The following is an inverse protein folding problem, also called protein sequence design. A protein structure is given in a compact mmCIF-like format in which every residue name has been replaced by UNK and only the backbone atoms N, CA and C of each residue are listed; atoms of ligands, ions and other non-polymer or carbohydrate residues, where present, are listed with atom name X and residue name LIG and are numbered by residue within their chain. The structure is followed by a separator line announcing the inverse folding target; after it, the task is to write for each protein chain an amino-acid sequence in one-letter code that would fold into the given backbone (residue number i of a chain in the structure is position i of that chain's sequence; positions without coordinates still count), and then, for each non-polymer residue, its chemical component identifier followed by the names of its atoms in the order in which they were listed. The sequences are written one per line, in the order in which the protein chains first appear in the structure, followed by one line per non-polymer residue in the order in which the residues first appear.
data_IF_965753795804
#
_entry.id   IF_965753795804
#
_cell.length_a   1.000
_cell.length_b   1.000
_cell.length_c   1.000
_cell.angle_alpha   90.00
_cell.angle_beta   90.00
_cell.angle_gamma   90.00
#
_symmetry.space_group_name_H-M   'P 1'
#
loop_
_entity.id
_entity.type
_entity.pdbx_description
1 polymer ?
#
# COMPACT_ATOMS: atom_id res chain seq x y z
N UNK A 1 -19.78 59.10 34.90
CA UNK A 1 -19.43 58.73 33.70
C UNK A 1 -18.92 56.71 33.54
N UNK A 2 -19.60 55.84 32.96
CA UNK A 2 -20.14 54.31 32.93
C UNK A 2 -18.72 53.71 32.36
N UNK A 3 -17.93 52.82 33.03
CA UNK A 3 -16.32 52.03 32.41
C UNK A 3 -16.93 50.90 31.90
N UNK A 4 -16.58 50.83 30.65
CA UNK A 4 -17.01 49.83 29.94
C UNK A 4 -16.32 48.42 29.74
N UNK A 5 -16.71 47.50 30.53
CA UNK A 5 -16.00 46.44 30.82
C UNK A 5 -15.47 45.61 28.98
N UNK A 6 -14.64 45.45 28.35
CA UNK A 6 -14.69 44.94 26.78
C UNK A 6 -14.61 43.58 27.39
N UNK A 7 -15.68 42.49 27.43
CA UNK A 7 -15.54 41.14 27.28
C UNK A 7 -15.06 40.50 25.51
N UNK A 8 -13.81 40.34 25.32
CA UNK A 8 -13.06 39.83 24.26
C UNK A 8 -14.04 38.20 24.17
N UNK A 9 -14.84 38.36 23.27
CA UNK A 9 -15.37 36.55 23.10
C UNK A 9 -14.09 36.32 21.70
N UNK A 10 -13.23 34.91 22.44
CA UNK A 10 -12.56 34.47 21.66
C UNK A 10 -13.32 33.47 21.06
N UNK A 11 -13.20 33.29 19.84
CA UNK A 11 -13.95 32.17 18.98
C UNK A 11 -13.07 31.37 18.52
N UNK A 12 -12.51 29.92 19.65
CA UNK A 12 -11.71 29.18 18.57
C UNK A 12 -12.68 28.59 17.63
N UNK A 13 -12.18 28.69 15.85
CA UNK A 13 -12.20 28.27 14.86
C UNK A 13 -11.77 26.59 14.88
N UNK A 14 -12.33 26.00 15.35
CA UNK A 14 -11.51 24.12 15.33
C UNK A 14 -11.66 23.77 13.84
N UNK A 15 -10.86 24.29 12.96
CA UNK A 15 -10.25 23.97 12.06
C UNK A 15 -10.03 22.42 11.89
N UNK A 16 -11.02 21.58 11.57
CA UNK A 16 -11.09 19.63 11.25
C UNK A 16 -9.98 20.13 10.61
N UNK A 17 -8.90 19.98 10.17
CA UNK A 17 -8.26 19.20 8.76
C UNK A 17 -8.94 17.75 8.76
N UNK A 18 -9.31 17.58 7.83
CA UNK A 18 -9.45 16.27 7.46
C UNK A 18 -8.38 15.42 6.84
N UNK A 19 -8.23 14.13 7.76
CA UNK A 19 -7.13 13.72 7.15
C UNK A 19 -6.91 12.96 6.51
N UNK A 20 -6.34 13.32 5.31
CA UNK A 20 -6.25 12.64 4.20
C UNK A 20 -5.81 11.14 4.74
N UNK A 21 -6.65 9.90 3.97
CA UNK A 21 -5.89 8.57 4.56
C UNK A 21 -4.32 8.79 3.56
N UNK A 22 -3.43 8.01 4.79
CA UNK A 22 -2.26 8.03 4.06
C UNK A 22 -2.15 7.08 2.94
N UNK A 23 -1.71 7.53 2.16
CA UNK A 23 -0.97 6.88 0.71
C UNK A 23 -0.15 6.11 1.40
N UNK A 24 -0.22 4.67 1.23
CA UNK A 24 0.79 3.51 1.47
C UNK A 24 1.72 4.16 0.96
N UNK A 25 3.10 4.32 1.38
CA UNK A 25 4.61 4.24 1.13
C UNK A 25 5.27 3.31 1.19
N UNK A 26 5.61 2.37 0.19
CA UNK A 26 6.17 1.09 0.28
C UNK A 26 7.57 1.15 0.15
N UNK A 27 7.92 2.23 0.35
CA UNK A 27 9.97 2.52 0.51
C UNK A 27 9.24 3.59 1.11
N UNK A 28 11.36 3.95 1.80
CA UNK A 28 11.62 4.91 2.48
C UNK A 28 11.08 4.95 3.98
N UNK A 29 11.38 5.58 4.90
CA UNK A 29 11.79 5.87 6.40
C UNK A 29 10.48 5.90 6.63
N UNK A 30 9.34 6.16 5.78
CA UNK A 30 7.43 6.30 6.29
C UNK A 30 7.33 4.57 5.96
N UNK A 31 7.78 3.84 5.29
CA UNK A 31 7.45 2.61 4.77
C UNK A 31 7.32 1.77 6.34
N UNK A 32 5.74 1.79 6.27
CA UNK A 32 5.44 0.95 7.03
C UNK A 32 5.75 -0.14 7.80
N UNK A 33 6.77 -1.15 7.05
CA UNK A 33 6.93 -2.31 7.74
C UNK A 33 8.82 -2.48 7.79
N UNK A 34 9.63 -1.97 7.12
CA UNK A 34 11.18 -1.32 7.28
C UNK A 34 11.41 -0.17 6.58
N UNK A 35 12.62 0.22 7.20
CA UNK A 35 13.29 1.57 6.10
C UNK A 35 13.89 0.81 5.08
N UNK A 36 13.84 1.10 4.09
CA UNK A 36 14.66 0.77 2.89
C UNK A 36 14.24 1.80 1.49
N UNK A 37 14.59 1.45 0.56
CA UNK A 37 14.29 2.68 -0.89
C UNK A 37 14.60 1.96 -1.99
N UNK A 38 14.18 2.36 -2.77
CA UNK A 38 14.44 2.18 -4.23
C UNK A 38 15.77 2.42 -4.70
N UNK A 39 16.47 1.69 -5.53
CA UNK A 39 17.82 2.19 -6.10
C UNK A 39 18.71 1.75 -5.18
N UNK A 40 18.74 0.99 -4.29
CA UNK A 40 19.50 0.37 -3.45
C UNK A 40 20.23 -0.34 -3.81
N UNK A 41 21.77 -1.08 -3.97
CA UNK A 41 22.53 -2.11 -4.15
C UNK A 41 21.35 -3.57 -3.73
N UNK A 42 21.34 -3.99 -4.88
CA UNK A 42 20.41 -5.66 -4.74
C UNK A 42 19.17 -5.37 -4.40
N UNK A 43 18.73 -4.22 -4.90
CA UNK A 43 17.37 -3.85 -5.13
C UNK A 43 16.64 -3.76 -6.75
N UNK A 44 15.34 -4.06 -7.09
CA UNK A 44 14.58 -4.15 -8.17
C UNK A 44 13.02 -3.32 -7.84
N UNK A 45 12.81 -3.05 -9.30
CA UNK A 45 11.43 -2.69 -9.09
C UNK A 45 10.34 -2.27 -10.52
N UNK A 46 9.45 -2.72 -10.56
CA UNK A 46 8.30 -3.00 -11.35
C UNK A 46 7.15 -2.31 -11.11
N UNK A 47 6.73 -1.49 -12.19
CA UNK A 47 5.35 -0.56 -11.97
C UNK A 47 4.55 -1.01 -13.08
N UNK A 48 3.25 -1.02 -13.06
CA UNK A 48 2.40 -0.81 -13.83
C UNK A 48 0.87 -0.32 -13.55
N UNK A 49 0.89 1.05 -14.31
CA UNK A 49 -0.20 2.11 -14.28
C UNK A 49 -0.73 2.19 -15.84
N UNK A 50 -0.83 1.65 -16.73
CA UNK A 50 -1.66 1.86 -17.68
C UNK A 50 -1.55 0.51 -18.44
N UNK A 51 -2.39 -0.40 -18.27
CA UNK A 51 -2.96 -1.73 -18.95
C UNK A 51 -3.01 -1.50 -20.44
N UNK A 52 -2.78 -2.10 -21.14
CA UNK A 52 -2.92 -2.87 -22.59
C UNK A 52 -3.36 -3.59 -23.48
N UNK A 53 -3.36 -4.60 -22.17
CA UNK A 53 -4.41 -6.10 -22.56
C UNK A 53 -4.65 -6.16 -21.50
N UNK A 54 -6.04 -6.78 -21.45
CA UNK A 54 -7.03 -6.67 -20.44
C UNK A 54 -7.50 -8.39 -20.15
N UNK A 55 -7.00 -9.26 -20.68
CA UNK A 55 -6.96 -10.48 -20.86
C UNK A 55 -6.20 -11.28 -21.55
N UNK A 56 -5.99 -12.41 -21.36
CA UNK A 56 -4.92 -13.55 -22.39
C UNK A 56 -3.71 -13.07 -22.76
N UNK A 57 -3.77 -11.65 -22.59
CA UNK A 57 -1.66 -11.12 -23.33
C UNK A 57 -1.03 -10.87 -21.60
N UNK A 58 -0.22 -10.65 -21.65
CA UNK A 58 0.72 -10.07 -20.50
C UNK A 58 0.96 -8.36 -20.80
N UNK A 59 1.01 -7.97 -19.50
CA UNK A 59 1.35 -6.99 -19.83
C UNK A 59 2.68 -6.81 -19.34
N UNK A 60 3.58 -5.58 -19.77
CA UNK A 60 4.89 -4.75 -19.58
C UNK A 60 4.56 -3.84 -18.79
N UNK A 61 5.72 -3.94 -17.78
CA UNK A 61 5.97 -2.39 -16.63
C UNK A 61 6.14 -1.56 -17.36
N UNK A 62 5.35 -0.30 -16.98
CA UNK A 62 5.10 1.21 -17.32
C UNK A 62 6.26 1.52 -16.60
N UNK A 63 7.20 1.12 -15.67
CA UNK A 63 8.58 1.75 -15.20
C UNK A 63 9.14 0.71 -14.13
N UNK A 64 10.34 0.57 -15.17
CA UNK A 64 11.10 -1.05 -14.52
C UNK A 64 12.92 -0.15 -14.16
N UNK A 65 13.13 -0.75 -12.92
CA UNK A 65 14.63 -0.57 -12.64
C UNK A 65 15.43 -1.41 -12.28
N UNK A 66 16.38 -1.49 -12.79
CA UNK A 66 17.43 -2.80 -12.61
C UNK A 66 16.59 -3.99 -12.79
N UNK A 67 16.92 -4.35 -14.11
CA UNK A 67 16.70 -6.20 -14.13
C UNK A 67 15.17 -6.59 -14.17
N UNK A 68 14.25 -5.33 -13.94
CA UNK A 68 12.50 -6.03 -13.26
C UNK A 68 12.27 -5.63 -14.51
N UNK A 69 12.37 -5.33 -15.69
CA UNK A 69 11.72 -4.66 -17.32
C UNK A 69 11.41 -5.76 -18.17
N UNK A 70 11.69 -7.13 -17.32
CA UNK A 70 10.97 -8.75 -17.80
C UNK A 70 10.06 -9.07 -16.97
N UNK A 71 9.56 -8.30 -15.91
CA UNK A 71 8.47 -8.76 -15.43
C UNK A 71 6.96 -8.71 -15.99
N UNK A 72 6.02 -9.35 -15.45
CA UNK A 72 4.65 -9.21 -16.72
C UNK A 72 4.14 -9.27 -15.49
N UNK A 73 2.34 -8.92 -15.87
CA UNK A 73 1.39 -8.58 -14.87
C UNK A 73 0.17 -9.70 -16.23
N UNK A 74 -0.48 -10.72 -15.76
CA UNK A 74 -1.50 -10.71 -16.67
C UNK A 74 -2.49 -11.35 -16.10
N UNK A 75 -3.58 -10.37 -16.53
CA UNK A 75 -5.16 -10.66 -16.11
C UNK A 75 -5.91 -12.09 -17.12
N UNK A 76 -5.96 -13.16 -15.71
CA UNK A 76 -6.35 -14.63 -16.26
C UNK A 76 -7.60 -15.34 -16.42
N UNK A 77 -8.70 -14.47 -16.55
CA UNK A 77 -10.24 -15.02 -16.54
C UNK A 77 -10.75 -13.92 -17.28
N UNK A 78 -11.40 -14.67 -18.07
CA UNK A 78 -12.30 -13.79 -19.43
C UNK A 78 -13.05 -12.93 -18.67
N UNK A 79 -13.54 -11.75 -19.67
CA UNK A 79 -14.59 -10.93 -20.30
C UNK A 79 -14.44 -9.46 -18.89
N UNK A 80 -13.04 -9.29 -18.70
CA UNK A 80 -12.12 -7.87 -18.24
C UNK A 80 -11.81 -7.37 -19.69
N UNK A 81 -12.04 -5.58 -19.74
CA UNK A 81 -11.95 -4.51 -20.50
C UNK A 81 -11.28 -3.79 -20.11
N UNK A 82 -10.30 -3.18 -20.76
CA UNK A 82 -9.46 -1.63 -20.89
C UNK A 82 -9.91 -0.76 -20.75
N UNK A 83 -9.95 -0.10 -19.18
CA UNK A 83 -10.88 1.49 -19.15
C UNK A 83 -10.42 2.76 -19.94
N UNK A 84 -11.60 3.87 -20.08
CA UNK A 84 -10.63 4.81 -20.72
C UNK A 84 -9.51 5.45 -19.71
N UNK A 85 -9.46 5.05 -18.93
CA UNK A 85 -7.63 5.26 -17.54
C UNK A 85 -6.84 4.33 -17.87
N UNK A 86 -6.74 3.28 -18.95
CA UNK A 86 -5.91 2.13 -18.66
C UNK A 86 -6.35 1.38 -17.70
N UNK A 87 -7.50 1.20 -16.79
CA UNK A 87 -7.78 0.32 -16.18
C UNK A 87 -7.97 -1.34 -16.48
N UNK A 88 -7.36 -2.38 -15.53
CA UNK A 88 -8.77 -3.07 -16.18
C UNK A 88 -9.76 -3.67 -15.36
N UNK A 89 -11.13 -3.42 -15.60
CA UNK A 89 -11.86 -3.52 -15.13
C UNK A 89 -12.48 -4.95 -14.88
N UNK A 90 -13.09 -5.89 -14.60
CA UNK A 90 -14.12 -6.68 -14.72
C UNK A 90 -15.66 -6.88 -14.16
N UNK A 91 -16.27 -6.61 -16.00
CA UNK A 91 -17.73 -6.58 -15.35
C UNK A 91 -18.60 -7.73 -14.81
N UNK A 92 -17.50 -8.61 -15.69
CA UNK A 92 -18.60 -10.11 -16.19
C UNK A 92 -18.34 -11.65 -14.56
N UNK A 93 -17.11 -11.64 -14.28
CA UNK A 93 -16.91 -11.95 -12.76
C UNK A 93 -15.68 -11.55 -12.05
N UNK A 94 -15.29 -12.33 -11.27
CA UNK A 94 -13.86 -12.16 -10.42
C UNK A 94 -13.02 -12.22 -11.34
N UNK A 95 -11.86 -11.19 -11.49
CA UNK A 95 -10.57 -10.91 -11.82
C UNK A 95 -9.40 -11.85 -11.12
N UNK A 96 -8.86 -12.75 -11.96
CA UNK A 96 -7.41 -13.28 -11.51
C UNK A 96 -6.21 -12.73 -11.86
N UNK A 97 -5.36 -12.46 -11.42
CA UNK A 97 -3.96 -11.60 -12.09
C UNK A 97 -2.58 -12.60 -11.55
N UNK A 98 -1.79 -12.88 -12.56
CA UNK A 98 -0.70 -13.31 -12.28
C UNK A 98 0.44 -12.86 -12.98
N UNK A 99 1.35 -12.52 -11.69
CA UNK A 99 2.44 -11.83 -11.62
C UNK A 99 3.48 -12.51 -11.79
N UNK A 100 4.55 -12.13 -12.91
CA UNK A 100 5.67 -13.05 -13.03
C UNK A 100 6.87 -12.01 -12.57
N UNK A 101 7.40 -12.23 -11.92
CA UNK A 101 8.93 -11.58 -11.13
C UNK A 101 10.02 -12.38 -11.76
N UNK A 102 10.99 -11.62 -12.64
CA UNK A 102 12.13 -12.66 -12.22
C UNK A 102 13.08 -12.73 -11.29
N UNK A 103 13.78 -13.73 -11.49
CA UNK A 103 14.53 -13.87 -10.47
C UNK A 103 16.20 -12.89 -10.42
N UNK A 104 16.44 -12.11 -9.84
CA UNK A 104 17.48 -11.04 -10.17
C UNK A 104 18.93 -11.11 -9.47
N UNK A 105 19.29 -12.39 -9.10
CA UNK A 105 20.66 -12.92 -8.47
C UNK A 105 21.02 -11.48 -7.85
N UNK A 106 20.41 -10.94 -6.56
CA UNK A 106 20.41 -10.22 -5.29
C UNK A 106 21.40 -10.38 -4.66
N UNK A 107 22.55 -11.31 -4.80
CA UNK A 107 23.26 -12.07 -3.92
C UNK A 107 22.95 -12.88 -2.50
N UNK A 108 23.45 -13.05 -1.40
CA UNK A 108 23.08 -14.00 -0.50
C UNK A 108 22.11 -13.53 0.73
N UNK A 109 20.98 -14.34 0.93
CA UNK A 109 20.75 -13.55 2.09
C UNK A 109 18.95 -13.73 2.07
N UNK A 110 17.89 -13.02 2.70
CA UNK A 110 16.75 -13.52 2.63
C UNK A 110 16.02 -12.48 1.62
N UNK A 111 15.64 -13.07 0.41
CA UNK A 111 14.53 -11.85 -0.42
C UNK A 111 13.25 -11.72 0.14
N UNK A 112 13.35 -10.37 -0.25
CA UNK A 112 11.64 -9.70 0.91
C UNK A 112 11.48 -9.20 -0.98
N UNK A 113 10.51 -9.28 -0.89
CA UNK A 113 9.14 -9.06 -2.13
C UNK A 113 7.63 -8.12 -1.48
N UNK A 114 7.80 -7.23 -1.84
CA UNK A 114 7.08 -6.15 -1.80
C UNK A 114 6.00 -5.78 -2.70
N UNK A 115 4.74 -5.99 -2.85
CA UNK A 115 3.55 -5.84 -3.26
C UNK A 115 2.88 -4.85 -2.87
N UNK A 116 2.30 -3.57 -3.98
CA UNK A 116 1.37 -2.69 -3.79
C UNK A 116 0.31 -2.60 -5.11
N UNK A 117 -1.10 -2.98 -4.67
CA UNK A 117 -1.93 -3.12 -5.30
C UNK A 117 -3.04 -2.04 -5.13
N UNK A 118 -3.16 -1.59 -6.10
CA UNK A 118 -3.84 -0.11 -6.15
C UNK A 118 -5.38 -0.51 -6.94
N UNK A 119 -6.25 -0.32 -6.14
CA UNK A 119 -7.90 -0.31 -7.25
C UNK A 119 -8.51 1.17 -7.06
N UNK A 120 -9.69 1.06 -7.70
CA UNK A 120 -10.57 2.40 -7.75
C UNK A 120 -11.29 1.45 -6.61
N UNK A 121 -11.39 2.26 -5.46
CA UNK A 121 -12.56 2.32 -4.75
C UNK A 121 -14.37 1.97 -4.69
N UNK A 122 -14.53 2.04 -6.48
CA UNK A 122 -15.66 2.20 -6.80
C UNK A 122 -16.07 0.33 -7.11
N UNK A 123 -16.89 -0.86 -6.68
CA UNK A 123 -16.93 -1.65 -7.36
C UNK A 123 -16.55 -3.29 -6.12
N UNK A 124 -16.06 -4.26 -6.66
CA UNK A 124 -15.51 -5.34 -5.24
C UNK A 124 -14.33 -5.17 -4.95
N UNK A 125 -13.97 -5.21 -3.97
CA UNK A 125 -12.65 -5.35 -3.67
C UNK A 125 -11.72 -6.22 -3.81
N UNK A 126 -10.18 -6.24 -3.27
CA UNK A 126 -9.37 -7.52 -3.37
C UNK A 126 -9.61 -8.45 -2.79
N UNK A 127 -10.10 -9.74 -2.53
CA UNK A 127 -9.58 -10.95 -2.15
C UNK A 127 -8.65 -10.86 -1.06
N UNK A 128 -8.17 -10.86 -0.47
CA UNK A 128 -6.88 -10.77 0.51
C UNK A 128 -6.45 -12.38 0.82
N UNK A 129 -6.98 -13.06 0.58
CA UNK A 129 -6.71 -14.23 1.02
C UNK A 129 -6.71 -15.52 -0.04
N UNK A 130 -6.74 -14.53 -1.08
CA UNK A 130 -5.98 -14.94 -2.50
C UNK A 130 -4.51 -14.43 -2.85
N UNK A 131 -3.89 -13.34 -2.16
CA UNK A 131 -2.67 -12.87 -2.63
C UNK A 131 -1.69 -13.99 -2.07
N UNK A 132 -0.99 -14.53 -2.92
CA UNK A 132 -0.13 -15.98 -2.83
C UNK A 132 1.46 -15.20 -3.42
N UNK A 133 1.94 -15.58 -2.92
CA UNK A 133 3.95 -15.64 -3.46
C UNK A 133 4.31 -16.88 -3.42
N UNK A 134 4.58 -17.01 -4.63
CA UNK A 134 4.93 -18.62 -5.26
C UNK A 134 6.68 -18.55 -5.94
N UNK A 135 7.59 -18.64 -5.13
CA UNK A 135 9.01 -19.16 -5.33
C UNK A 135 9.26 -20.19 -6.64
N UNK A 136 10.18 -19.88 -7.59
CA UNK A 136 10.18 -21.19 -8.34
C UNK A 136 10.75 -22.43 -7.87
N UNK A 137 11.68 -22.77 -6.71
CA UNK A 137 11.39 -23.86 -6.03
C UNK A 137 10.71 -23.99 -4.94
N UNK A 138 10.20 -23.40 -4.72
CA UNK A 138 9.25 -23.27 -3.67
C UNK A 138 7.70 -23.57 -3.61
N UNK A 139 7.00 -23.40 -2.47
CA UNK A 139 5.48 -23.58 -2.72
C UNK A 139 4.87 -22.31 -2.17
N UNK A 140 3.59 -21.76 -2.79
CA UNK A 140 2.80 -20.98 -2.61
C UNK A 140 2.48 -20.61 -1.31
N UNK A 141 2.89 -19.08 -0.39
CA UNK A 141 2.74 -18.27 0.98
C UNK A 141 1.69 -17.04 1.30
N UNK A 142 1.37 -17.58 1.70
CA UNK A 142 0.61 -16.30 2.08
C UNK A 142 1.63 -14.63 2.37
N UNK A 143 1.35 -13.67 2.38
CA UNK A 143 1.98 -12.38 2.94
C UNK A 143 2.39 -12.80 5.06
N UNK A 144 3.62 -12.40 4.85
CA UNK A 144 4.22 -11.68 6.26
C UNK A 144 3.82 -10.73 6.55
N UNK A 145 3.59 -9.86 6.27
CA UNK A 145 2.51 -8.66 6.25
C UNK A 145 1.93 -8.01 5.57
N UNK A 146 0.64 -7.56 5.81
CA UNK A 146 -0.37 -6.72 5.10
C UNK A 146 -1.09 -5.85 5.82
N UNK A 147 -1.13 -4.39 5.15
CA UNK A 147 -2.16 -3.75 5.68
C UNK A 147 -2.70 -2.97 4.70
N UNK A 148 -4.06 -2.50 4.59
CA UNK A 148 -4.93 -1.68 3.49
C UNK A 148 -5.09 -0.21 4.01
N UNK A 149 -5.01 0.51 2.72
CA UNK A 149 -5.43 2.14 3.15
C UNK A 149 -6.20 2.53 2.40
N UNK A 150 -6.79 3.37 2.59
CA UNK A 150 -7.69 4.42 0.90
C UNK A 150 -8.11 5.76 1.21
N UNK A 151 -8.08 6.54 0.39
CA UNK A 151 -7.51 7.58 -0.18
C UNK A 151 -7.72 8.33 -1.59
N UNK A 152 -8.21 9.46 -1.44
CA UNK A 152 -8.32 9.98 -3.12
C UNK A 152 -9.39 9.04 -4.07
N UNK A 153 -10.21 8.66 -3.31
CA UNK A 153 -10.54 6.96 -4.60
C UNK A 153 -10.39 6.28 -4.98
N UNK A 154 -9.51 5.68 -4.29
CA UNK A 154 -8.58 4.63 -4.62
C UNK A 154 -8.58 3.65 -3.47
N UNK A 155 -8.51 2.63 -3.71
CA UNK A 155 -7.87 1.64 -2.57
C UNK A 155 -6.67 0.85 -2.66
N UNK A 156 -5.69 0.83 -1.45
CA UNK A 156 -4.80 0.37 -1.52
C UNK A 156 -4.29 -0.64 -0.63
N UNK A 157 -3.56 -1.98 -1.28
CA UNK A 157 -3.21 -2.87 -0.20
C UNK A 157 -1.72 -3.22 -0.20
N UNK A 158 -1.04 -3.56 0.34
CA UNK A 158 0.18 -3.27 0.72
C UNK A 158 0.78 -5.28 1.42
N UNK A 159 1.50 -5.67 0.47
CA UNK A 159 2.02 -7.13 1.32
C UNK A 159 3.43 -7.19 0.94
N UNK A 160 3.92 -8.29 1.77
CA UNK A 160 5.47 -8.47 1.90
C UNK A 160 5.47 -9.77 2.51
N UNK A 161 6.61 -10.32 1.70
CA UNK A 161 7.01 -11.88 2.23
C UNK A 161 8.73 -11.72 2.34
N UNK A 162 8.68 -12.44 3.02
CA UNK A 162 10.44 -13.10 3.31
C UNK A 162 10.47 -14.53 2.85
N UNK A 163 11.49 -14.88 1.80
CA UNK A 163 11.76 -15.98 0.94
C UNK A 163 12.88 -16.05 1.17
N UNK A 164 13.23 -17.29 1.79
CA UNK A 164 14.90 -18.20 2.12
C UNK A 164 15.35 -18.10 0.69
N UNK A 165 16.86 -17.24 0.16
CA UNK A 165 17.53 -17.21 -0.01
C UNK A 165 17.25 -16.53 -1.54
N UNK A 166 17.50 -17.08 -2.81
CA UNK A 166 17.45 -15.91 -4.04
C UNK A 166 16.60 -17.29 -4.89
N UNK A 167 15.41 -17.20 -5.12
CA UNK A 167 14.98 -17.74 -6.62
C UNK A 167 14.92 -17.68 -7.45
N UNK A 168 14.56 -18.34 -8.73
CA UNK A 168 15.14 -17.65 -10.00
C UNK A 168 13.78 -17.04 -10.48
N UNK A 169 12.52 -16.98 -9.92
CA UNK A 169 11.46 -16.04 -10.53
C UNK A 169 10.41 -16.18 -9.26
N UNK A 170 9.58 -15.40 -8.80
CA UNK A 170 8.32 -15.62 -8.05
C UNK A 170 6.99 -14.76 -8.69
N UNK A 171 6.06 -15.84 -8.60
CA UNK A 171 4.90 -15.48 -9.33
C UNK A 171 4.09 -15.21 -7.75
N UNK A 172 3.64 -13.97 -8.17
CA UNK A 172 2.48 -13.10 -7.36
C UNK A 172 0.93 -13.66 -7.83
N UNK A 173 0.15 -14.01 -7.35
CA UNK A 173 -0.86 -14.54 -7.68
C UNK A 173 -2.19 -13.84 -6.74
N UNK A 174 -3.33 -12.86 -7.26
CA UNK A 174 -4.52 -12.38 -6.33
C UNK A 174 -5.61 -12.66 -7.13
N UNK A 175 -6.92 -12.29 -6.90
CA UNK A 175 -7.52 -11.88 -7.53
C UNK A 175 -8.74 -11.00 -6.80
N UNK A 176 -10.19 -10.51 -7.30
CA UNK A 176 -11.14 -9.57 -6.37
C UNK A 176 -11.93 -11.40 -5.78
N UNK A 177 -12.48 -10.08 -5.04
CA UNK A 177 -13.66 -11.05 -3.74
C UNK A 177 -14.79 -11.17 -5.18
N UNK A 178 -15.25 -10.73 -6.19
CA UNK A 178 -16.44 -10.70 -6.87
C UNK A 178 -16.38 -9.78 -8.30
N UNK A 179 -17.60 -9.63 -8.80
CA UNK A 179 -17.34 -8.70 -10.06
C UNK A 179 -16.98 -7.75 -10.47
N UNK A 180 -16.68 -6.65 -10.91
CA UNK A 180 -16.98 -5.72 -11.14
C UNK A 180 -15.72 -5.01 -10.20
N UNK A 181 -14.68 -5.17 -9.86
CA UNK A 181 -13.10 -4.78 -9.47
C UNK A 181 -12.43 -4.15 -10.67
N UNK A 182 -12.11 -3.21 -10.38
CA UNK A 182 -11.22 -2.14 -11.01
C UNK A 182 -9.70 -1.92 -10.49
N UNK A 183 -8.68 -2.93 -11.47
CA UNK A 183 -7.27 -2.85 -11.08
C UNK A 183 -6.67 -1.47 -11.84
N UNK A 184 -6.25 -0.75 -11.03
CA UNK A 184 -5.46 0.66 -11.47
C UNK A 184 -3.86 0.57 -10.99
N UNK A 185 -3.39 0.06 -10.12
CA UNK A 185 -2.44 0.11 -9.89
C UNK A 185 -1.19 -1.16 -9.28
N UNK A 186 -0.27 -2.04 -9.97
CA UNK A 186 0.20 -2.83 -9.37
C UNK A 186 1.63 -2.52 -8.97
N UNK A 187 1.98 -2.74 -7.94
CA UNK A 187 3.57 -2.14 -7.76
C UNK A 187 4.43 -3.32 -7.27
N UNK A 188 5.94 -3.80 -7.82
CA UNK A 188 6.28 -4.89 -7.37
C UNK A 188 7.74 -4.44 -6.89
N UNK A 189 8.49 -4.37 -5.64
CA UNK A 189 9.63 -4.39 -5.45
C UNK A 189 10.29 -5.83 -4.64
N UNK A 190 11.61 -5.96 -4.90
CA UNK A 190 12.60 -7.00 -4.29
C UNK A 190 13.76 -6.43 -4.16
N UNK A 191 14.17 -7.16 -2.67
CA UNK A 191 15.33 -6.85 -2.40
C UNK A 191 15.94 -7.54 -1.61
N UNK A 192 17.50 -7.66 -1.34
CA UNK A 192 18.19 -8.96 -0.28
C UNK A 192 18.17 -7.69 0.95
N UNK A 193 17.88 -8.93 1.68
CA UNK A 193 18.71 -8.92 3.14
C UNK A 193 18.78 -9.75 4.04
N UNK A 194 19.80 -9.23 5.13
CA UNK A 194 20.77 -10.02 5.84
C UNK A 194 19.82 -11.00 6.72
N UNK A 195 18.51 -10.13 7.62
CA UNK A 195 17.57 -11.27 8.35
C UNK A 195 16.64 -11.02 7.54
N UNK A 196 15.58 -11.72 8.53
CA UNK A 196 14.04 -11.58 8.11
C UNK A 196 13.09 -10.64 8.81
N UNK A 197 11.99 -10.39 8.81
CA UNK A 197 11.29 -9.33 9.24
C UNK A 197 11.60 -9.18 10.68
N UNK A 198 11.92 -8.08 11.14
CA UNK A 198 12.21 -7.23 12.74
C UNK A 198 10.31 -6.32 12.62
N UNK A 199 9.99 -7.12 12.55
CA UNK A 199 8.39 -6.31 12.74
C UNK A 199 8.52 -5.12 13.54
N UNK A 200 8.59 -3.73 12.73
CA UNK A 200 8.45 -2.87 13.83
C UNK A 200 7.43 -2.70 14.95
N UNK A 201 7.60 -1.57 15.96
CA UNK A 201 6.89 -1.80 17.51
C UNK A 201 5.06 -1.16 16.29
N UNK A 202 4.41 -1.69 17.07
CA UNK A 202 3.29 -1.41 16.24
C UNK A 202 2.75 -0.11 17.01
N UNK A 203 3.41 1.19 16.86
CA UNK A 203 3.17 2.14 17.98
C UNK A 203 3.76 3.75 17.08
N UNK A 204 3.46 3.27 15.80
CA UNK A 204 3.25 4.98 15.67
C UNK A 204 2.00 5.03 15.62
N UNK A 205 1.41 6.02 16.39
CA UNK A 205 0.17 6.27 16.58
C UNK A 205 -0.18 7.26 15.08
N UNK A 206 -0.98 7.06 14.07
CA UNK A 206 -1.35 8.14 13.08
C UNK A 206 -1.34 9.60 13.41
N UNK A 207 -0.72 10.26 12.65
CA UNK A 207 -1.08 11.93 13.00
C UNK A 207 -2.54 12.32 13.25
N UNK A 208 -2.98 12.04 13.18
CA UNK A 208 -4.76 12.19 13.38
C UNK A 208 -4.85 11.62 15.20
N UNK A 209 -4.79 10.48 15.53
CA UNK A 209 -4.46 10.25 16.80
C UNK A 209 -3.48 11.10 18.19
N UNK A 210 -2.39 11.29 17.59
CA UNK A 210 -1.35 12.15 18.22
C UNK A 210 -2.23 13.41 18.63
N UNK A 211 -2.84 14.24 17.48
CA UNK A 211 -3.11 15.46 17.47
C UNK A 211 -4.31 15.71 18.25
N UNK A 212 -4.80 14.35 18.14
CA UNK A 212 -6.38 14.21 18.98
C UNK A 212 -6.06 14.05 20.25
N UNK A 213 -5.28 13.34 20.94
CA UNK A 213 -4.54 13.90 22.42
C UNK A 213 -3.86 14.45 22.62
N UNK A 214 -3.38 15.59 21.85
CA UNK A 214 -2.86 16.73 22.74
C UNK A 214 -3.98 17.55 22.47
N UNK A 215 -4.89 17.86 21.94
CA UNK A 215 -5.75 18.21 21.81
C UNK A 215 -7.04 18.29 23.26
N UNK A 216 -6.69 16.93 23.65
CA UNK A 216 -7.03 16.68 24.79
C UNK A 216 -6.65 17.03 25.85
N UNK A 217 -5.65 16.90 25.84
CA UNK A 217 -4.25 17.47 27.37
C UNK A 217 -4.28 19.01 26.99
N UNK A 218 -3.94 19.59 25.64
CA UNK A 218 -4.78 20.97 26.19
C UNK A 218 -5.78 21.29 26.52
N UNK A 219 -7.45 20.79 26.34
CA UNK A 219 -8.85 21.23 27.09
C UNK A 219 -9.00 20.85 28.46
N UNK A 220 -8.42 19.81 29.12
CA UNK A 220 -7.78 19.00 30.19
C UNK A 220 -7.30 20.64 31.16
N UNK A 221 -6.18 21.23 30.34
CA UNK A 221 -5.45 21.68 31.06
C UNK A 221 -5.64 23.55 31.29
N UNK A 222 -6.66 23.51 30.02
CA UNK A 222 -7.51 24.91 30.23
C UNK A 222 -8.84 24.47 31.41
N UNK A 223 -9.15 23.62 31.51
CA UNK A 223 -10.24 23.31 32.73
C UNK A 223 -10.10 23.38 34.11
N UNK A 224 -8.59 22.67 34.49
CA UNK A 224 -8.20 22.74 35.42
C UNK A 224 -7.57 23.75 36.10
N UNK A 225 -7.10 24.84 34.79
CA UNK A 225 -7.05 26.40 35.34
C UNK A 225 -7.97 27.46 35.72
N UNK A 226 -9.46 27.20 35.30
CA UNK A 226 -10.44 27.53 35.85
C UNK A 226 -11.33 27.11 37.26
N UNK A 227 -10.37 26.13 37.61
CA UNK A 227 -11.21 25.86 39.11
C UNK A 227 -10.57 25.84 40.00
N UNK A 228 -9.32 26.69 39.66
CA UNK A 228 -8.14 27.38 40.81
C UNK A 228 -8.32 28.70 41.43
N UNK A 229 -9.17 29.33 40.21
CA UNK A 229 -9.39 30.87 40.38
C UNK A 229 -11.22 31.25 40.78
N UNK A 230 -11.79 30.36 41.49
CA UNK A 230 -13.27 30.34 42.06
C UNK A 230 -12.73 30.60 43.41
#
# INVERSE_FOLDING_TARGET
MKMFARVSCLVLLAAVGQANGAVLVPNSIDAPFEDWSRGYDDSTYAEWDAFTSAFGAPNSPDVGEVENAAATLQQTSFGAIITSTNNIYSPAGPSAFDVNIPGLGLGAGTTRVVAQIVLSAFGTELDTDSVLLTPAAGSAAAPTYTVAGAGAGVLEYLFAWDVPGNDSSYQLQFAAGGAHMSLDRVVVDTYTQADAFTAFPTNVPEPATAALAALGLLTAVGVRRRATQG
#
